data_IF_638784131413
#
_entry.id   IF_638784131413
#
_cell.length_a   1.000
_cell.length_b   1.000
_cell.length_c   1.000
_cell.angle_alpha   90.00
_cell.angle_beta   90.00
_cell.angle_gamma   90.00
#
_symmetry.space_group_name_H-M   'P 1'
#
loop_
_entity.id
_entity.type
_entity.pdbx_description
1 polymer ?
#
# COMPACT_ATOMS: atom_id res chain seq x y z
N UNK A 1 -7.41 0.15 23.49
CA UNK A 1 -7.57 0.95 22.12
C UNK A 1 -8.76 0.22 21.16
N UNK A 2 -10.33 0.21 21.74
CA UNK A 2 -11.32 -0.52 21.35
C UNK A 2 -10.94 -1.53 19.58
N UNK A 3 -10.12 -1.66 18.85
CA UNK A 3 -9.80 -1.95 17.78
C UNK A 3 -8.86 -3.09 17.55
N UNK A 4 -7.88 -2.99 18.98
CA UNK A 4 -7.35 -4.06 18.93
C UNK A 4 -8.24 -5.82 19.90
N UNK A 5 -9.37 -5.45 20.60
CA UNK A 5 -9.99 -6.17 21.29
C UNK A 5 -10.79 -7.05 20.03
N UNK A 6 -10.91 -8.09 20.17
CA UNK A 6 -11.54 -9.17 18.85
C UNK A 6 -12.97 -8.62 19.30
N UNK A 7 -13.57 -8.50 20.28
CA UNK A 7 -15.22 -8.51 20.61
C UNK A 7 -15.22 -7.12 20.09
N UNK A 8 -14.80 -6.29 19.48
CA UNK A 8 -15.01 -4.73 18.96
C UNK A 8 -14.16 -4.51 18.12
N UNK A 9 -13.42 -5.36 17.45
CA UNK A 9 -12.76 -5.10 16.37
C UNK A 9 -13.33 -5.04 15.13
N UNK A 10 -14.45 -6.10 14.29
CA UNK A 10 -15.64 -6.41 13.63
C UNK A 10 -16.14 -5.13 13.56
N UNK A 11 -16.73 -4.35 14.95
CA UNK A 11 -17.88 -3.47 14.76
C UNK A 11 -17.15 -1.81 14.73
N UNK A 12 -15.66 -1.98 15.18
CA UNK A 12 -14.95 -0.44 14.71
C UNK A 12 -14.67 -0.66 13.23
N UNK A 13 -14.60 -1.52 12.29
CA UNK A 13 -14.16 -1.69 11.05
C UNK A 13 -14.90 -1.38 10.37
N UNK A 14 -16.50 -2.28 10.70
CA UNK A 14 -18.04 -1.77 10.02
C UNK A 14 -18.13 0.17 9.85
N UNK A 15 -17.98 0.72 11.56
CA UNK A 15 -18.34 1.95 11.56
C UNK A 15 -17.15 2.51 10.58
N UNK A 16 -15.94 2.39 10.76
CA UNK A 16 -14.84 2.90 9.82
C UNK A 16 -15.59 2.92 8.27
N UNK A 17 -15.42 2.08 7.75
CA UNK A 17 -16.14 1.47 6.51
C UNK A 17 -17.72 2.43 6.24
N UNK A 18 -18.44 2.41 6.62
CA UNK A 18 -19.75 3.21 7.02
C UNK A 18 -19.28 4.81 6.81
N UNK A 19 -18.20 5.43 7.33
CA UNK A 19 -17.56 6.63 7.69
C UNK A 19 -17.44 7.13 6.20
N UNK A 20 -16.41 5.97 5.66
CA UNK A 20 -15.68 5.81 4.52
C UNK A 20 -17.01 6.18 3.30
N UNK A 21 -17.46 4.95 3.43
CA UNK A 21 -18.94 5.38 2.19
C UNK A 21 -19.81 6.85 1.97
N UNK A 22 -19.68 6.99 3.36
CA UNK A 22 -20.20 8.84 3.34
C UNK A 22 -19.49 9.64 2.91
N UNK A 23 -18.04 9.26 2.77
CA UNK A 23 -16.68 10.23 2.40
C UNK A 23 -16.69 11.18 3.53
N UNK A 24 -16.54 10.81 4.52
CA UNK A 24 -16.22 11.37 6.01
C UNK A 24 -15.18 10.90 6.07
N UNK A 25 -13.93 12.02 6.08
CA UNK A 25 -12.35 11.78 6.18
C UNK A 25 -12.26 11.34 7.44
N UNK A 26 -11.60 9.45 7.32
CA UNK A 26 -11.20 8.60 8.17
C UNK A 26 -9.85 8.27 8.18
N UNK A 27 -8.84 9.28 7.71
CA UNK A 27 -7.37 9.22 7.47
C UNK A 27 -6.58 9.62 8.90
N UNK A 28 -7.22 10.31 9.73
CA UNK A 28 -6.15 10.45 11.15
C UNK A 28 -6.64 9.02 11.48
N UNK A 29 -7.54 9.04 11.77
CA UNK A 29 -8.42 7.03 12.42
C UNK A 29 -7.52 5.83 11.97
N UNK A 30 -7.18 5.76 10.66
CA UNK A 30 -6.65 4.96 10.18
C UNK A 30 -4.86 5.11 10.08
N UNK A 31 -4.56 5.84 9.92
CA UNK A 31 -2.86 6.46 10.33
C UNK A 31 -2.26 6.04 11.92
N UNK A 32 -3.56 6.45 12.77
CA UNK A 32 -3.85 5.45 14.38
C UNK A 32 -3.43 4.14 14.07
N UNK A 33 -3.96 3.30 13.06
CA UNK A 33 -4.17 2.07 13.62
C UNK A 33 -2.66 1.51 13.11
N UNK A 34 -2.11 2.50 11.66
CA UNK A 34 -0.36 2.12 11.59
C UNK A 34 0.61 2.62 12.94
N UNK A 35 0.46 3.48 13.18
CA UNK A 35 1.09 4.22 14.26
C UNK A 35 0.76 3.19 15.45
N UNK A 36 0.10 3.21 15.86
CA UNK A 36 -0.22 2.46 16.99
C UNK A 36 0.14 0.81 17.42
N UNK A 37 0.20 0.66 15.71
CA UNK A 37 0.82 -0.80 15.98
C UNK A 37 -0.92 -1.81 16.25
N UNK A 38 -1.87 -1.42 16.04
CA UNK A 38 -3.09 -2.08 16.21
C UNK A 38 -3.56 -3.22 15.14
N UNK A 39 -2.84 -3.35 14.32
CA UNK A 39 -3.28 -3.89 12.92
C UNK A 39 -2.94 -5.63 12.94
N UNK A 40 -3.33 -6.57 12.78
CA UNK A 40 -3.66 -7.84 13.01
C UNK A 40 -3.76 -8.26 11.56
N UNK A 41 -2.19 -8.71 10.87
CA UNK A 41 -2.92 -9.28 9.26
C UNK A 41 -3.84 -10.07 8.71
N UNK A 42 -3.66 -11.04 9.68
CA UNK A 42 -4.57 -12.40 9.86
C UNK A 42 -5.82 -11.90 9.58
N UNK A 43 -6.47 -10.74 10.70
CA UNK A 43 -7.52 -10.46 11.05
C UNK A 43 -7.98 -9.00 10.31
N UNK A 44 -7.29 -8.74 9.93
CA UNK A 44 -7.30 -7.15 9.35
C UNK A 44 -6.95 -6.66 7.87
N UNK A 45 -6.32 -8.08 6.75
CA UNK A 45 -6.19 -7.91 6.02
C UNK A 45 -7.34 -7.83 4.68
N UNK A 46 -8.34 -8.03 4.37
CA UNK A 46 -9.28 -7.39 3.76
C UNK A 46 -9.94 -6.35 3.86
N UNK A 47 -10.07 -5.72 5.61
CA UNK A 47 -10.38 -4.17 5.58
C UNK A 47 -9.76 -3.30 5.52
N UNK A 48 -8.09 -3.75 5.59
CA UNK A 48 -6.81 -2.88 4.88
C UNK A 48 -7.07 -2.19 3.06
N UNK A 49 -7.09 -3.57 2.66
CA UNK A 49 -7.09 -3.81 1.26
C UNK A 49 -8.45 -2.37 0.92
N UNK A 50 -10.04 -2.88 1.64
CA UNK A 50 -10.34 -1.82 1.36
C UNK A 50 -10.52 -0.59 1.80
N UNK A 51 -9.61 -0.40 3.08
CA UNK A 51 -9.33 1.10 2.92
C UNK A 51 -8.31 1.84 2.78
N UNK A 52 -7.03 1.26 2.25
CA UNK A 52 -5.87 1.98 1.06
C UNK A 52 -5.96 1.69 -0.03
N UNK A 53 -6.85 0.32 -0.89
CA UNK A 53 -7.08 0.43 -2.18
C UNK A 53 -8.27 1.33 -2.64
N UNK A 54 -8.77 2.54 -2.16
CA UNK A 54 -9.50 3.75 -2.59
C UNK A 54 -9.58 4.53 -2.39
N UNK A 55 -8.74 5.34 -1.45
CA UNK A 55 -8.59 6.85 -0.83
C UNK A 55 -7.24 7.21 -0.37
N UNK A 56 -6.19 7.11 -1.40
CA UNK A 56 -4.62 7.26 -1.23
C UNK A 56 -4.50 8.79 -0.60
N UNK A 57 -4.07 8.97 0.82
CA UNK A 57 -3.83 10.43 0.82
C UNK A 57 -2.58 10.17 1.20
N UNK A 58 -1.62 10.91 1.36
CA UNK A 58 -0.12 11.18 1.72
C UNK A 58 0.17 10.65 3.25
N UNK A 59 -0.75 10.81 4.23
CA UNK A 59 -0.83 10.69 5.14
C UNK A 59 -0.83 9.26 5.46
N UNK A 60 -1.90 8.13 5.07
CA UNK A 60 -2.36 7.25 5.24
C UNK A 60 -1.05 6.35 4.67
N UNK A 61 -0.19 7.00 3.21
CA UNK A 61 0.69 6.38 2.21
C UNK A 61 1.85 6.32 3.65
N UNK A 62 2.37 7.22 3.92
CA UNK A 62 3.42 7.15 5.08
C UNK A 62 3.05 6.46 6.31
N UNK A 63 2.23 6.55 7.16
CA UNK A 63 1.51 5.77 8.03
C UNK A 63 1.76 4.05 7.86
N UNK A 64 1.56 3.83 6.35
CA UNK A 64 1.58 2.44 5.91
C UNK A 64 2.96 2.22 6.19
N UNK A 65 3.83 2.73 5.24
CA UNK A 65 5.26 2.46 4.85
C UNK A 65 5.98 2.58 6.50
N UNK A 66 5.85 3.30 7.54
CA UNK A 66 6.50 3.57 8.35
C UNK A 66 5.71 2.47 9.32
N UNK A 67 4.64 2.15 9.06
CA UNK A 67 4.22 0.56 9.68
C UNK A 67 5.33 -0.59 9.52
N UNK A 68 4.75 -0.77 8.33
CA UNK A 68 6.07 -2.44 7.64
C UNK A 68 7.66 -1.81 7.63
N UNK A 69 8.42 -0.57 7.99
CA UNK A 69 9.73 -0.22 8.85
C UNK A 69 9.91 -0.19 10.05
N UNK A 70 8.82 -0.11 10.96
CA UNK A 70 9.30 0.17 12.12
C UNK A 70 9.12 -1.78 12.68
N UNK A 71 8.79 -1.88 12.25
CA UNK A 71 8.02 -3.82 12.82
C UNK A 71 8.81 -4.47 11.86
N UNK A 72 9.40 -4.22 11.13
CA UNK A 72 10.24 -5.48 10.25
C UNK A 72 9.55 -6.22 9.47
N UNK A 73 8.09 -5.77 9.12
CA UNK A 73 7.35 -6.65 8.73
C UNK A 73 7.61 -7.23 7.41
N UNK A 74 7.28 -8.24 7.25
CA UNK A 74 7.49 -8.74 5.36
C UNK A 74 6.72 -8.18 4.60
N UNK A 75 7.61 -7.25 3.38
CA UNK A 75 6.88 -6.72 2.13
C UNK A 75 5.61 -7.72 1.57
N UNK A 76 6.52 -8.87 1.49
CA UNK A 76 5.49 -10.02 0.58
C UNK A 76 4.12 -10.34 1.66
N UNK A 77 4.29 -10.42 2.78
CA UNK A 77 2.24 -10.38 3.22
C UNK A 77 1.53 -9.40 3.11
N UNK A 78 1.85 -8.54 2.51
CA UNK A 78 1.46 -7.00 2.39
C UNK A 78 1.28 -6.45 0.85
N UNK A 79 1.40 -8.07 -0.14
CA UNK A 79 1.55 -8.23 -1.31
C UNK A 79 0.29 -7.25 -1.73
N UNK A 80 -1.08 -7.75 -1.55
CA UNK A 80 -1.88 -7.82 -1.87
C UNK A 80 -2.70 -5.96 -2.27
N UNK A 81 -2.51 -5.26 -0.37
CA UNK A 81 -2.25 -4.26 -0.40
C UNK A 81 -1.35 -3.14 -1.06
N UNK A 82 -0.28 -3.72 -1.65
CA UNK A 82 0.85 -2.49 -2.04
C UNK A 82 0.45 -2.53 -3.59
N UNK A 83 0.43 -3.89 -3.88
CA UNK A 83 -0.23 -3.63 -5.79
C UNK A 83 -1.39 -3.19 -5.71
N UNK A 84 -2.59 -2.98 -4.78
CA UNK A 84 -3.91 -2.33 -4.80
C UNK A 84 -3.32 -0.47 -4.70
N UNK A 85 -2.31 -0.64 -3.97
CA UNK A 85 -1.54 1.07 -3.84
C UNK A 85 -1.25 1.32 -4.99
N UNK A 86 -0.17 0.43 -6.11
CA UNK A 86 0.39 0.50 -7.29
C UNK A 86 -0.56 0.85 -8.26
N UNK A 87 -1.62 0.12 -7.76
CA UNK A 87 -2.92 0.05 -9.17
C UNK A 87 -3.86 1.25 -9.17
N UNK A 88 -3.84 2.00 -7.91
CA UNK A 88 -4.42 3.31 -7.79
C UNK A 88 -3.89 4.68 -8.50
N UNK A 89 -2.76 4.67 -8.03
CA UNK A 89 -1.68 5.48 -8.53
C UNK A 89 -1.92 6.04 -9.81
N UNK A 90 -1.73 4.65 -10.46
CA UNK A 90 -1.57 4.63 -12.53
C UNK A 90 -3.08 5.15 -12.58
N UNK A 91 -4.02 4.91 -12.05
CA UNK A 91 -5.96 4.78 -12.05
C UNK A 91 -6.10 6.48 -12.15
N UNK A 92 -5.97 7.03 -10.94
CA UNK A 92 -6.30 8.05 -10.50
C UNK A 92 -5.35 9.16 -10.55
N UNK A 93 -4.35 9.78 -11.47
CA UNK A 93 -3.19 10.41 -11.55
C UNK A 93 -3.72 11.80 -11.99
N UNK A 94 -4.43 11.43 -12.82
CA UNK A 94 -4.97 13.14 -13.41
C UNK A 94 -6.00 12.97 -12.64
N UNK A 95 -6.96 13.00 -12.04
CA UNK A 95 -8.27 13.45 -10.52
C UNK A 95 -7.48 13.99 -9.49
N UNK A 96 -6.44 13.72 -8.68
CA UNK A 96 -6.33 13.62 -7.37
C UNK A 96 -5.08 14.23 -7.56
N UNK A 97 -4.87 15.87 -7.42
CA UNK A 97 -3.52 16.51 -7.12
C UNK A 97 -2.89 15.87 -5.63
N UNK A 98 -3.14 14.90 -4.33
CA UNK A 98 -2.76 14.56 -3.24
C UNK A 98 -2.00 13.09 -3.88
N UNK A 99 -1.38 12.76 -5.07
CA UNK A 99 -0.83 11.49 -5.04
C UNK A 99 0.75 12.47 -5.48
N UNK A 100 0.51 13.77 -5.98
CA UNK A 100 1.89 14.75 -5.73
C UNK A 100 2.76 14.18 -4.13
N UNK A 101 4.19 13.64 -4.22
CA UNK A 101 4.81 13.15 -3.19
C UNK A 101 5.08 11.83 -2.52
N UNK A 102 3.58 11.08 -2.92
CA UNK A 102 3.52 9.61 -2.49
C UNK A 102 3.78 8.47 -3.26
N UNK A 103 4.68 9.20 -4.56
CA UNK A 103 4.30 8.12 -5.86
C UNK A 103 5.99 7.59 -5.73
N UNK A 104 7.05 8.14 -4.74
CA UNK A 104 8.14 7.75 -4.46
C UNK A 104 8.11 6.33 -3.59
N UNK A 105 7.25 6.76 -2.55
CA UNK A 105 7.18 5.92 -1.51
C UNK A 105 6.11 4.80 -1.88
N UNK A 106 5.10 5.04 -2.69
CA UNK A 106 4.81 3.57 -3.42
C UNK A 106 6.00 3.06 -4.42
N UNK A 107 6.52 3.84 -5.16
CA UNK A 107 7.72 3.06 -6.29
C UNK A 107 8.60 1.98 -5.65
N UNK A 108 8.87 2.41 -4.07
CA UNK A 108 9.76 1.85 -3.48
C UNK A 108 9.20 0.10 -2.70
N UNK A 109 8.03 0.73 -2.63
CA UNK A 109 7.38 -0.63 -2.14
C UNK A 109 7.34 -1.31 -3.63
N UNK A 110 7.15 -1.27 -4.61
CA UNK A 110 6.53 -2.16 -5.78
C UNK A 110 8.06 -2.95 -5.98
N UNK A 111 9.16 -2.02 -5.72
CA UNK A 111 10.63 -2.76 -6.42
C UNK A 111 11.12 -3.45 -4.90
N UNK A 112 10.80 -2.67 -3.98
CA UNK A 112 11.04 -3.59 -2.72
C UNK A 112 10.43 -5.64 -2.73
N UNK A 113 8.82 -5.03 -3.11
CA UNK A 113 8.25 -6.82 -3.28
C UNK A 113 8.88 -7.21 -4.41
N UNK A 114 9.12 -6.54 -5.51
CA UNK A 114 9.69 -7.06 -6.45
C UNK A 114 10.65 -8.15 -6.57
N UNK A 115 11.88 -7.32 -5.74
CA UNK A 115 13.43 -7.60 -5.51
C UNK A 115 12.97 -8.94 -4.38
N UNK A 116 12.18 -9.26 -3.20
CA UNK A 116 11.85 -9.77 -2.51
C UNK A 116 11.25 -11.16 -3.12
N UNK A 117 10.50 -11.00 -4.11
CA UNK A 117 10.00 -12.07 -4.51
C UNK A 117 10.56 -12.91 -5.82
N UNK A 118 11.60 -12.13 -6.82
CA UNK A 118 11.91 -12.24 -7.93
C UNK A 118 12.85 -13.60 -7.58
N UNK A 119 13.47 -13.97 -6.71
CA UNK A 119 14.79 -14.76 -6.59
C UNK A 119 13.67 -16.08 -5.79
N UNK A 120 12.14 -16.21 -5.43
CA UNK A 120 11.68 -16.98 -5.14
C UNK A 120 11.04 -17.87 -6.22
N UNK A 121 11.44 -19.18 -6.10
CA UNK A 121 10.91 -20.47 -7.52
C UNK A 121 9.16 -20.62 -6.82
N UNK A 122 8.46 -20.36 -6.33
CA UNK A 122 7.20 -20.27 -5.95
C UNK A 122 6.36 -19.72 -7.27
N UNK A 123 5.32 -20.39 -7.70
CA UNK A 123 4.25 -19.99 -8.45
C UNK A 123 3.75 -18.71 -8.37
N UNK A 124 3.42 -18.50 -7.07
CA UNK A 124 2.91 -17.56 -6.39
C UNK A 124 3.73 -16.39 -6.41
N UNK A 125 5.16 -16.54 -6.15
CA UNK A 125 6.25 -15.10 -6.03
C UNK A 125 5.83 -14.77 -7.33
N UNK A 126 6.46 -16.02 -8.56
CA UNK A 126 6.71 -15.39 -9.98
C UNK A 126 5.42 -14.87 -10.20
N UNK A 127 4.29 -14.59 -9.84
CA UNK A 127 3.17 -14.32 -10.42
C UNK A 127 2.82 -12.56 -8.75
N UNK A 128 3.70 -12.52 -8.44
CA UNK A 128 3.62 -11.15 -7.62
C UNK A 128 4.53 -10.40 -8.50
N UNK A 129 5.89 -10.84 -8.66
CA UNK A 129 6.60 -10.44 -9.71
C UNK A 129 6.18 -10.05 -10.55
N UNK A 130 6.14 -10.33 -11.56
CA UNK A 130 5.56 -10.27 -13.17
C UNK A 130 4.32 -8.84 -12.51
N UNK A 131 3.59 -8.77 -11.78
CA UNK A 131 3.15 -7.61 -11.58
C UNK A 131 3.12 -6.79 -10.80
N UNK A 132 4.75 -6.90 -10.17
CA UNK A 132 4.88 -6.02 -10.33
C UNK A 132 5.81 -4.71 -11.03
N UNK A 133 6.52 -5.57 -12.05
CA UNK A 133 6.87 -5.33 -13.46
C UNK A 133 5.64 -4.90 -14.21
N UNK A 134 4.92 -5.08 -14.28
CA UNK A 134 3.41 -4.56 -15.10
C UNK A 134 2.71 -3.27 -14.62
N UNK A 135 3.24 -2.66 -12.97
CA UNK A 135 3.05 -1.72 -12.38
C UNK A 135 4.02 -1.03 -12.30
N UNK A 136 5.21 -1.46 -12.91
CA UNK A 136 6.39 -0.42 -12.94
C UNK A 136 6.48 -0.11 -14.48
N UNK A 137 6.22 -0.75 -15.27
CA UNK A 137 5.60 -0.29 -16.55
C UNK A 137 4.81 0.84 -16.88
N UNK A 138 3.71 0.26 -16.42
CA UNK A 138 2.90 1.55 -16.56
C UNK A 138 3.35 2.94 -15.48
N UNK A 139 3.81 2.67 -14.82
CA UNK A 139 4.23 3.91 -13.95
C UNK A 139 5.22 4.89 -14.35
N UNK A 140 6.42 3.80 -15.27
CA UNK A 140 7.36 4.45 -15.73
C UNK A 140 7.02 5.40 -17.38
N UNK A 141 5.74 4.75 -17.94
CA UNK A 141 5.23 5.22 -19.39
C UNK A 141 4.43 6.22 -18.50
N UNK A 142 3.63 6.58 -17.55
CA UNK A 142 2.62 7.16 -16.83
C UNK A 142 4.00 8.47 -16.32
N UNK A 143 5.14 8.48 -16.30
CA UNK A 143 5.83 9.61 -15.46
C UNK A 143 5.88 9.43 -13.74
N UNK A 144 5.19 8.51 -13.59
CA UNK A 144 4.85 8.49 -11.81
C UNK A 144 5.99 8.12 -10.82
N UNK A 145 6.19 9.27 -9.65
CA UNK A 145 7.39 9.05 -9.24
C UNK A 145 8.75 9.71 -9.45
N UNK A 146 9.77 8.82 -8.67
CA UNK A 146 11.14 8.55 -8.84
C UNK A 146 10.99 6.95 -9.52
N UNK A 147 10.38 6.58 -10.78
CA UNK A 147 10.90 5.18 -11.21
C UNK A 147 11.53 5.28 -12.44
N UNK A 148 11.59 6.29 -12.72
CA UNK A 148 12.16 6.91 -14.08
C UNK A 148 13.88 7.01 -13.93
N UNK A 149 14.33 7.66 -12.53
CA UNK A 149 15.39 7.64 -12.13
C UNK A 149 15.93 6.30 -10.94
N UNK A 150 15.15 5.39 -11.02
CA UNK A 150 15.27 4.19 -10.48
C UNK A 150 15.63 3.24 -11.51
N UNK A 151 14.58 3.14 -12.54
CA UNK A 151 14.88 2.25 -14.02
C UNK A 151 16.53 2.06 -14.30
N UNK A 152 16.92 3.51 -14.44
CA UNK A 152 17.68 4.09 -14.74
C UNK A 152 19.60 3.76 -14.19
N UNK A 153 19.29 3.36 -12.62
CA UNK A 153 20.34 3.34 -12.16
C UNK A 153 20.18 1.80 -11.59
N UNK A 154 19.11 1.04 -12.35
CA UNK A 154 18.82 -0.67 -12.16
C UNK A 154 19.45 -1.10 -13.42
N UNK A 155 19.47 -0.02 -14.61
CA UNK A 155 19.90 -0.83 -16.07
C UNK A 155 21.24 -0.30 -16.22
N UNK A 156 22.22 0.19 -15.50
CA UNK A 156 23.31 0.97 -15.36
C UNK A 156 24.52 -0.18 -14.42
N UNK A 157 23.84 -1.43 -13.75
CA UNK A 157 24.28 -2.64 -12.53
C UNK A 157 24.60 -3.25 -14.02
#
# INVERSE_FOLDING_TARGET
MYFKETEYNLLVKQIILKFKKRSLNIEHTISRLFYDNLVDLDRDKDFLIEIVGSDLSRKLVHSFVRYLENESKSIIDFEEIILSMGTNIVRFRDKNNDYWEVEDEISKLIIGLYDETTNLESPKMKAISDKCLDLWDLMYENQIGSIRNLSQKIMDR
#
